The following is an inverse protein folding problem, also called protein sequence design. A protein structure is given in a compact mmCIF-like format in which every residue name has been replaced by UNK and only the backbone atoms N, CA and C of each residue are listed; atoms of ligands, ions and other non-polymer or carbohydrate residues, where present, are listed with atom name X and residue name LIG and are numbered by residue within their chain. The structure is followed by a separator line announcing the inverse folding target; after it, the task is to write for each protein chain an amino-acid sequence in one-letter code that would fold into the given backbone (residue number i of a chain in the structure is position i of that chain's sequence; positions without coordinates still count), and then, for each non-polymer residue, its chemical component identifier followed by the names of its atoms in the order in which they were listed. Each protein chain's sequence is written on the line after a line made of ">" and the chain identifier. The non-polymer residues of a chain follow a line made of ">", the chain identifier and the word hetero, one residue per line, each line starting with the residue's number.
data_IF_774007597089
#
_entry.id   IF_774007597089
#
_cell.length_a   1.000
_cell.length_b   1.000
_cell.length_c   1.000
_cell.angle_alpha   90.00
_cell.angle_beta   90.00
_cell.angle_gamma   90.00
#
_symmetry.space_group_name_H-M   'P 1'
#
loop_
_entity.id
_entity.type
_entity.pdbx_description
1 polymer ?
#
# COMPACT_ATOMS: atom_id res chain seq x y z
N UNK A 1 4.02 24.65 12.10
CA UNK A 1 4.71 23.39 12.95
C UNK A 1 5.49 23.82 14.42
N UNK A 2 5.13 22.35 15.47
CA UNK A 2 5.63 23.05 16.39
C UNK A 2 7.39 22.74 16.69
N UNK A 3 8.07 23.54 17.79
CA UNK A 3 9.77 23.44 17.73
C UNK A 3 10.04 22.28 17.54
N UNK A 4 9.40 20.91 18.69
CA UNK A 4 10.22 20.19 18.36
C UNK A 4 10.21 19.64 16.92
N UNK A 5 8.54 19.83 16.42
CA UNK A 5 8.58 19.21 15.36
C UNK A 5 9.56 20.15 13.81
N UNK A 6 9.77 20.86 14.01
CA UNK A 6 10.79 21.55 13.23
C UNK A 6 12.35 20.74 13.30
N UNK A 7 12.78 20.54 14.66
CA UNK A 7 13.83 19.53 15.18
C UNK A 7 14.09 18.35 14.19
N UNK A 8 12.98 17.61 14.72
CA UNK A 8 12.39 16.15 13.96
C UNK A 8 12.99 16.46 12.47
N UNK A 9 12.26 16.93 11.31
CA UNK A 9 12.02 17.75 9.87
C UNK A 9 13.42 18.23 9.64
N UNK A 10 14.22 18.65 10.34
CA UNK A 10 15.31 19.15 10.11
C UNK A 10 16.05 17.80 10.71
N UNK A 11 16.33 16.86 11.44
CA UNK A 11 16.91 15.98 11.51
C UNK A 11 16.71 14.67 10.50
N UNK A 12 15.23 14.99 9.99
CA UNK A 12 15.36 14.06 8.92
C UNK A 12 15.71 14.72 7.66
N UNK A 13 16.34 15.21 7.65
CA UNK A 13 16.68 15.70 6.12
C UNK A 13 18.11 15.96 6.16
N UNK A 14 18.61 15.32 7.27
CA UNK A 14 20.17 15.21 7.70
C UNK A 14 20.74 13.68 7.13
N UNK A 15 19.82 12.89 7.96
CA UNK A 15 19.63 11.30 7.88
C UNK A 15 19.39 10.96 6.24
N UNK A 16 18.84 11.74 5.67
CA UNK A 16 18.22 11.69 4.31
C UNK A 16 19.74 12.08 3.28
N UNK A 17 20.42 13.38 3.45
CA UNK A 17 21.18 13.73 2.92
C UNK A 17 22.67 12.67 3.25
N UNK A 18 22.58 11.90 4.50
CA UNK A 18 23.94 11.26 4.69
C UNK A 18 24.39 9.90 4.04
N UNK A 19 22.61 9.76 3.65
CA UNK A 19 22.57 8.36 2.87
C UNK A 19 23.44 8.69 1.04
N UNK A 20 23.55 9.51 0.64
CA UNK A 20 24.01 10.19 -0.60
C UNK A 20 23.12 10.56 -1.69
N UNK A 21 22.77 8.73 -1.89
CA UNK A 21 21.96 8.50 -2.99
C UNK A 21 20.72 7.50 -2.53
N UNK A 22 19.69 7.70 -2.48
CA UNK A 22 18.34 6.70 -2.19
C UNK A 22 16.82 6.36 -2.95
N UNK A 23 16.50 4.84 -3.29
CA UNK A 23 15.94 4.19 -3.75
C UNK A 23 14.69 4.37 -2.59
N UNK A 24 13.86 4.88 -2.74
CA UNK A 24 12.66 4.78 -1.75
C UNK A 24 11.38 3.84 -2.39
N UNK A 25 10.84 2.98 -1.42
CA UNK A 25 10.25 1.58 -1.85
C UNK A 25 8.69 2.27 -1.89
N UNK A 26 8.28 2.70 -2.96
CA UNK A 26 7.45 3.19 -2.73
C UNK A 26 5.33 2.58 -3.34
N UNK A 27 4.63 3.50 -2.39
CA UNK A 27 3.23 2.34 -2.55
C UNK A 27 2.44 3.33 -2.92
N UNK A 28 2.39 4.86 -3.20
CA UNK A 28 1.49 5.98 -3.26
C UNK A 28 0.75 6.41 -2.14
N UNK A 29 0.72 5.49 -1.19
CA UNK A 29 0.22 5.63 0.50
C UNK A 29 1.17 6.91 0.91
N UNK A 30 0.45 7.77 1.93
CA UNK A 30 0.94 8.80 2.49
C UNK A 30 2.48 9.13 2.72
N UNK A 31 2.79 7.73 3.69
CA UNK A 31 4.22 7.96 4.43
C UNK A 31 5.10 7.76 3.59
N UNK A 32 5.34 6.39 2.53
CA UNK A 32 6.24 6.61 1.28
C UNK A 32 6.23 7.67 0.64
N UNK A 33 4.58 8.66 -0.13
CA UNK A 33 5.16 9.70 -0.51
C UNK A 33 5.55 11.00 -0.03
N UNK A 34 5.49 11.30 1.28
CA UNK A 34 5.82 12.32 2.03
C UNK A 34 7.66 11.74 1.92
N UNK A 35 8.21 10.56 2.26
CA UNK A 35 9.25 9.87 2.35
C UNK A 35 9.95 10.31 1.24
N UNK A 36 9.46 10.22 -0.24
CA UNK A 36 10.11 10.36 -1.65
C UNK A 36 10.04 11.94 -1.97
N UNK A 37 8.87 12.85 -1.08
CA UNK A 37 8.50 14.17 -2.22
C UNK A 37 10.37 14.90 -1.42
N UNK A 38 10.76 14.28 0.00
CA UNK A 38 11.83 15.03 0.94
C UNK A 38 13.04 14.25 0.92
N UNK A 39 12.94 13.11 0.20
CA UNK A 39 14.22 13.04 -0.74
C UNK A 39 14.39 13.73 -2.02
N UNK A 40 13.61 13.90 -2.63
CA UNK A 40 13.65 14.25 -3.63
C UNK A 40 13.92 16.21 -3.73
N UNK A 41 13.35 16.75 -2.50
CA UNK A 41 13.74 17.93 -1.80
C UNK A 41 15.25 17.98 -1.34
N UNK A 42 16.05 16.90 -0.70
CA UNK A 42 17.29 16.87 0.09
C UNK A 42 18.77 16.61 -1.31
N UNK A 43 18.21 15.77 -2.16
CA UNK A 43 18.88 14.91 -2.76
C UNK A 43 19.00 14.69 -4.31
N UNK A 44 18.04 15.77 -5.25
CA UNK A 44 17.47 15.98 -5.97
C UNK A 44 17.86 14.82 -6.88
N UNK A 45 18.22 14.78 -7.89
CA UNK A 45 18.53 13.40 -9.03
C UNK A 45 18.99 11.75 -8.64
N UNK A 46 19.52 12.24 -7.49
CA UNK A 46 20.23 11.26 -6.60
C UNK A 46 19.16 10.60 -5.57
N UNK A 47 17.92 10.48 -5.73
CA UNK A 47 16.58 10.26 -5.27
C UNK A 47 15.72 9.81 -6.30
N UNK A 48 15.29 8.54 -6.50
CA UNK A 48 13.94 7.78 -7.24
C UNK A 48 13.20 6.89 -5.92
N UNK A 49 11.89 6.90 -6.90
CA UNK A 49 10.74 6.05 -6.41
C UNK A 49 11.21 4.56 -6.57
N UNK A 50 10.37 3.46 -5.93
CA UNK A 50 9.95 1.71 -6.94
C UNK A 50 8.95 1.87 -5.74
N UNK A 51 8.18 1.70 -7.10
CA UNK A 51 6.61 1.23 -7.24
C UNK A 51 6.76 -0.85 -7.65
N UNK A 52 6.10 -1.31 -7.01
CA UNK A 52 6.44 -2.94 -7.04
C UNK A 52 4.66 -3.70 -7.13
N UNK A 53 4.83 -3.76 -8.08
CA UNK A 53 3.16 -3.88 -9.42
C UNK A 53 3.12 -5.69 -8.92
N UNK A 54 2.11 -5.94 -8.62
CA UNK A 54 1.47 -7.45 -8.94
C UNK A 54 0.03 -7.45 -8.71
N UNK A 55 -0.39 -9.28 -9.25
CA UNK A 55 -1.90 -9.08 -9.09
C UNK A 55 -2.43 -9.00 -7.45
N UNK A 56 -1.90 -8.71 -6.59
CA UNK A 56 -2.36 -8.29 -5.79
C UNK A 56 -2.55 -6.66 -5.25
N UNK A 57 -1.90 -6.17 -6.05
CA UNK A 57 -2.25 -4.64 -5.86
C UNK A 57 -3.30 -3.94 -6.60
N UNK A 58 -4.18 -3.53 -6.26
CA UNK A 58 -5.46 -2.68 -7.09
C UNK A 58 -4.84 -2.55 -8.16
N UNK A 59 -5.64 -2.63 -9.10
CA UNK A 59 -5.35 -1.40 -10.60
C UNK A 59 -5.57 -0.01 -10.35
N UNK A 60 -6.20 0.23 -10.01
CA UNK A 60 -6.64 1.91 -9.55
C UNK A 60 -6.03 2.63 -7.97
N UNK A 61 -5.09 1.29 -7.77
CA UNK A 61 -3.71 1.88 -6.27
C UNK A 61 -2.59 2.03 -7.39
N UNK A 62 -2.11 1.54 -8.56
CA UNK A 62 -0.79 1.56 -9.26
C UNK A 62 -1.06 2.58 -10.18
N UNK A 63 -2.79 3.00 -10.70
CA UNK A 63 -2.85 4.03 -11.64
C UNK A 63 -2.64 5.40 -11.07
N UNK A 64 -2.93 5.30 -9.41
CA UNK A 64 -3.30 6.61 -8.29
C UNK A 64 -1.49 6.62 -8.11
N UNK A 65 -1.03 5.56 -7.87
CA UNK A 65 0.55 5.87 -7.26
C UNK A 65 1.15 6.46 -8.72
N UNK A 66 0.96 6.26 -9.90
CA UNK A 66 1.76 6.46 -10.97
C UNK A 66 1.62 7.99 -11.54
N UNK A 67 0.25 8.04 -11.02
CA UNK A 67 -0.27 9.34 -11.61
C UNK A 67 0.22 10.49 -10.20
N UNK A 68 -0.24 10.30 -9.02
CA UNK A 68 0.85 10.36 -7.91
C UNK A 68 2.62 11.12 -8.28
N UNK A 69 3.19 10.29 -8.60
CA UNK A 69 4.72 10.48 -8.90
C UNK A 69 4.97 11.25 -9.69
N UNK A 70 3.89 11.10 -11.32
CA UNK A 70 4.19 12.09 -12.46
C UNK A 70 4.03 13.50 -11.62
N UNK A 71 2.81 13.65 -11.12
CA UNK A 71 2.07 15.32 -10.63
C UNK A 71 3.17 16.01 -9.54
N UNK A 72 4.08 14.75 -8.80
CA UNK A 72 4.98 14.91 -7.65
C UNK A 72 6.23 15.36 -8.27
N UNK A 73 6.89 14.80 -9.76
CA UNK A 73 7.77 14.82 -10.47
C UNK A 73 8.94 13.80 -9.63
N UNK A 74 8.20 12.67 -9.27
CA UNK A 74 9.37 12.24 -8.55
C UNK A 74 9.65 10.85 -9.96
N UNK A 75 11.31 10.70 -9.43
CA UNK A 75 11.61 9.58 -10.60
C UNK A 75 11.10 8.57 -9.71
N UNK A 76 10.16 7.77 -11.00
CA UNK A 76 9.71 6.04 -10.43
C UNK A 76 10.07 4.96 -11.77
N UNK A 77 10.74 4.31 -10.70
CA UNK A 77 10.58 2.77 -11.38
C UNK A 77 9.86 1.66 -10.65
N UNK A 78 9.04 1.49 -11.96
CA UNK A 78 8.34 0.16 -11.90
C UNK A 78 8.59 -1.46 -12.14
N UNK A 79 8.57 -1.97 -11.33
CA UNK A 79 8.58 -3.27 -11.01
C UNK A 79 7.79 -4.15 -10.80
N UNK A 80 7.81 -5.19 -11.76
CA UNK A 80 6.72 -6.46 -11.56
C UNK A 80 7.06 -7.28 -10.54
N UNK A 81 6.84 -7.85 -9.14
CA UNK A 81 6.80 -9.19 -8.39
C UNK A 81 6.24 -9.98 -9.01
N UNK A 82 6.68 -10.87 -9.12
CA UNK A 82 6.55 -12.37 -9.39
C UNK A 82 6.20 -13.53 -8.25
N UNK A 83 5.35 -12.57 -7.08
CA UNK A 83 5.31 -13.33 -5.98
C UNK A 83 3.71 -14.30 -6.23
N UNK A 84 3.43 -14.60 -7.04
CA UNK A 84 2.19 -15.15 -7.05
C UNK A 84 2.86 -16.64 -7.75
N UNK A 85 4.67 -16.53 -8.26
CA UNK A 85 4.83 -18.29 -8.62
C UNK A 85 5.50 -18.68 -7.33
N UNK A 86 5.56 -18.31 -6.66
CA UNK A 86 5.97 -18.60 -5.47
C UNK A 86 5.10 -19.88 -4.79
N UNK A 87 5.33 -20.88 -4.63
CA UNK A 87 3.82 -22.03 -4.04
C UNK A 87 3.89 -21.85 -2.53
N UNK A 88 4.62 -21.16 -1.41
CA UNK A 88 4.73 -20.69 -0.19
C UNK A 88 3.66 -19.60 0.25
N UNK A 89 3.74 -18.83 -0.77
CA UNK A 89 3.03 -17.68 -0.85
C UNK A 89 1.67 -17.69 -1.32
N UNK A 90 1.46 -18.58 -2.52
CA UNK A 90 -0.17 -19.02 -2.91
C UNK A 90 -0.58 -19.37 -1.52
N UNK A 91 -0.14 -20.15 -0.56
CA UNK A 91 -0.93 -21.02 0.45
C UNK A 91 -1.64 -19.53 1.26
N UNK A 92 -1.29 -18.47 1.45
CA UNK A 92 -2.00 -17.74 1.81
C UNK A 92 -1.70 -17.33 3.42
N UNK A 93 -0.80 -17.86 3.82
CA UNK A 93 -0.55 -18.66 5.45
C UNK A 93 -0.10 -17.39 6.09
N UNK A 94 -0.46 -16.85 7.28
CA UNK A 94 -0.40 -15.87 8.18
C UNK A 94 1.17 -15.26 7.86
N UNK A 95 1.95 -16.26 7.27
CA UNK A 95 3.60 -15.73 7.00
C UNK A 95 3.59 -14.96 5.63
N UNK A 96 2.53 -15.14 4.96
CA UNK A 96 2.76 -14.65 3.18
C UNK A 96 3.27 -13.05 3.35
N UNK A 97 2.84 -12.14 4.62
CA UNK A 97 3.24 -10.72 4.91
C UNK A 97 4.86 -10.70 4.92
N UNK A 98 5.65 -11.98 5.13
CA UNK A 98 7.19 -11.75 5.90
C UNK A 98 7.39 -11.95 4.09
N UNK A 99 7.15 -13.42 3.73
CA UNK A 99 7.00 -13.70 2.14
C UNK A 99 7.32 -12.45 0.92
N UNK A 100 6.32 -11.73 1.10
CA UNK A 100 5.78 -10.76 0.38
C UNK A 100 7.14 -9.57 0.83
N UNK A 101 7.32 -9.15 1.80
CA UNK A 101 8.67 -8.23 1.86
C UNK A 101 10.12 -9.00 1.80
N UNK A 102 10.03 -9.87 2.00
CA UNK A 102 12.03 -10.37 1.38
C UNK A 102 11.52 -10.17 0.08
N UNK A 103 10.47 -10.75 -0.43
CA UNK A 103 10.44 -10.33 -1.98
C UNK A 103 10.78 -9.03 -2.84
N UNK A 104 9.80 -8.12 -1.87
CA UNK A 104 9.91 -6.79 -2.32
C UNK A 104 11.52 -6.10 -1.91
N UNK A 105 12.12 -6.84 -0.81
CA UNK A 105 13.16 -6.57 -0.59
C UNK A 105 14.06 -6.83 -1.71
N UNK A 106 14.40 -7.84 -2.15
CA UNK A 106 15.00 -8.53 -3.11
C UNK A 106 15.17 -7.25 -4.91
N UNK A 107 13.60 -7.13 -5.01
CA UNK A 107 13.26 -6.43 -6.08
C UNK A 107 14.07 -4.94 -6.16
N UNK A 108 14.13 -4.30 -4.91
CA UNK A 108 14.40 -3.32 -4.09
C UNK A 108 15.93 -3.20 -4.65
N UNK A 109 16.94 -4.12 -3.98
CA UNK A 109 17.74 -4.13 -4.34
C UNK A 109 18.51 -4.01 -5.72
N UNK A 110 17.77 -5.30 -6.46
CA UNK A 110 18.18 -5.45 -7.78
C UNK A 110 18.11 -3.77 -8.21
N UNK A 111 17.08 -3.38 -8.37
CA UNK A 111 17.00 -1.87 -8.98
C UNK A 111 17.81 -0.91 -8.11
N UNK A 112 18.46 -1.00 -7.06
CA UNK A 112 19.46 -0.01 -6.48
C UNK A 112 20.67 -0.05 -6.79
N UNK A 113 20.78 -1.57 -6.99
CA UNK A 113 22.21 -2.34 -7.87
C UNK A 113 22.07 -1.92 -9.60
N UNK A 114 21.40 -1.91 -10.18
CA UNK A 114 21.08 -1.63 -11.62
C UNK A 114 21.27 -0.04 -11.95
N UNK A 115 21.01 1.07 -10.87
CA UNK A 115 20.68 2.18 -10.71
C UNK A 115 22.03 3.39 -10.14
N UNK A 116 23.09 2.14 -8.92
CA UNK A 116 23.53 3.21 -8.31
C UNK A 116 22.89 3.91 -6.98
N UNK A 117 22.19 3.00 -6.79
CA UNK A 117 21.56 3.79 -5.48
C UNK A 117 22.43 3.36 -4.16
N UNK A 118 23.21 4.00 -3.28
CA UNK A 118 24.02 4.02 -1.99
C UNK A 118 22.76 2.96 -1.12
N UNK A 119 21.68 3.75 -1.03
CA UNK A 119 20.89 2.92 0.02
C UNK A 119 19.36 3.05 -0.52
N UNK A 120 18.62 2.05 0.84
CA UNK A 120 17.18 1.69 0.12
C UNK A 120 16.32 2.32 1.20
N UNK A 121 15.52 2.83 1.46
CA UNK A 121 14.69 3.00 2.36
C UNK A 121 12.79 2.80 2.43
N UNK A 122 11.84 2.92 3.24
CA UNK A 122 10.74 2.36 3.44
C UNK A 122 10.41 4.08 4.41
N UNK A 123 8.78 3.79 4.49
CA UNK A 123 8.00 4.79 5.02
C UNK A 123 7.84 4.23 6.76
N UNK A 124 8.09 3.20 6.96
CA UNK A 124 7.86 3.06 8.54
C UNK A 124 8.59 4.26 9.05
N UNK A 125 7.91 4.45 10.18
CA UNK A 125 7.62 5.94 11.08
C UNK A 125 7.89 5.26 12.41
N UNK A 126 7.98 6.07 13.55
CA UNK A 126 8.23 6.41 14.99
C UNK A 126 7.11 5.44 15.68
N UNK A 127 5.72 5.62 15.44
CA UNK A 127 4.72 5.13 15.73
C UNK A 127 4.63 4.04 15.24
N UNK A 128 5.06 3.35 13.96
CA UNK A 128 5.24 1.77 13.68
C UNK A 128 6.22 0.93 14.62
N UNK A 129 6.85 1.33 15.29
CA UNK A 129 8.23 0.50 15.31
C UNK A 129 7.83 0.54 17.11
N UNK A 130 6.55 0.80 17.77
CA UNK A 130 6.52 0.21 19.09
C UNK A 130 5.72 -0.85 19.07
N UNK A 131 6.57 -1.90 19.72
CA UNK A 131 5.60 -3.40 20.71
C UNK A 131 6.43 -4.14 19.45
N UNK A 132 6.17 -5.78 19.45
CA UNK A 132 6.11 -6.70 18.52
C UNK A 132 6.24 -6.35 17.07
N UNK A 133 7.09 -6.04 16.24
CA UNK A 133 7.08 -5.34 15.15
C UNK A 133 7.96 -6.25 13.39
N UNK A 134 7.41 -7.51 13.27
CA UNK A 134 8.23 -8.41 12.35
C UNK A 134 8.63 -7.59 11.22
N UNK A 135 7.51 -6.68 10.28
CA UNK A 135 7.95 -6.12 9.13
C UNK A 135 9.25 -5.18 9.41
N UNK A 136 9.42 -4.72 10.71
CA UNK A 136 10.73 -3.70 10.71
C UNK A 136 11.63 -4.36 10.95
N UNK A 137 11.89 -5.19 11.38
CA UNK A 137 13.07 -6.48 12.05
C UNK A 137 13.50 -6.78 10.46
N UNK A 138 12.18 -7.72 9.79
CA UNK A 138 12.99 -8.53 8.09
C UNK A 138 12.95 -6.84 7.02
N UNK A 139 12.86 -5.83 7.32
CA UNK A 139 13.05 -4.66 6.66
C UNK A 139 14.83 -4.38 6.91
N UNK A 140 14.90 -4.07 8.37
CA UNK A 140 16.37 -4.47 8.72
C UNK A 140 17.00 -5.51 8.23
N UNK A 141 17.06 -6.33 8.46
CA UNK A 141 17.98 -7.69 8.23
C UNK A 141 17.64 -7.56 6.71
N UNK A 142 16.89 -6.96 5.72
CA UNK A 142 17.18 -6.81 4.06
C UNK A 142 18.68 -5.77 3.92
N UNK A 143 18.33 -4.89 4.87
CA UNK A 143 19.53 -3.35 4.49
C UNK A 143 18.49 -2.33 4.02
N UNK A 144 17.14 -2.72 4.29
CA UNK A 144 16.46 -1.10 4.50
C UNK A 144 16.26 -0.02 5.79
N UNK A 145 16.93 1.10 5.46
CA UNK A 145 16.87 2.04 6.27
C UNK A 145 15.44 2.51 6.62
N UNK A 146 15.27 3.14 7.53
CA UNK A 146 13.98 3.81 7.97
C UNK A 146 14.08 5.31 8.78
N UNK A 147 14.30 5.93 7.33
CA UNK A 147 14.59 7.53 7.62
C UNK A 147 13.46 8.23 8.88
N UNK A 148 12.74 7.93 8.58
CA UNK A 148 11.44 8.35 9.65
C UNK A 148 11.64 7.94 10.98
N UNK A 149 11.91 6.97 11.37
CA UNK A 149 12.19 5.98 13.04
C UNK A 149 13.83 6.57 12.46
N UNK A 150 14.48 6.76 12.34
CA UNK A 150 15.57 7.26 12.53
C UNK A 150 15.93 8.96 13.32
N UNK A 151 14.75 9.82 12.46
CA UNK A 151 14.79 10.91 13.08
C UNK A 151 13.38 11.39 13.89
N UNK A 152 12.89 10.21 14.23
CA UNK A 152 11.62 9.83 15.70
C UNK A 152 10.28 10.98 14.61
N UNK A 153 10.27 10.56 13.80
CA UNK A 153 9.08 11.48 12.81
C UNK A 153 7.91 10.34 13.31
N UNK A 154 6.83 11.09 13.44
CA UNK A 154 5.45 10.45 14.00
C UNK A 154 4.75 10.36 12.85
N UNK A 155 3.50 9.75 12.64
CA UNK A 155 2.48 10.33 11.77
C UNK A 155 1.58 11.28 11.53
N UNK A 156 1.79 11.84 12.75
CA UNK A 156 0.98 13.19 12.93
C UNK A 156 2.00 14.20 12.09
N UNK A 157 3.19 13.73 12.66
CA UNK A 157 4.25 14.43 11.62
C UNK A 157 4.47 14.90 10.53
N UNK A 158 4.19 13.35 9.91
CA UNK A 158 4.06 13.47 8.32
C UNK A 158 2.44 13.58 7.97
N UNK A 159 1.84 14.18 8.25
CA UNK A 159 0.39 14.69 8.06
C UNK A 159 0.84 16.23 7.86
N UNK A 160 1.76 16.72 8.73
CA UNK A 160 2.03 18.16 8.75
C UNK A 160 2.91 18.49 7.44
N UNK A 161 3.77 17.35 7.24
CA UNK A 161 5.02 17.65 6.27
C UNK A 161 4.17 17.49 4.97
N UNK A 162 3.09 16.62 5.01
CA UNK A 162 2.35 16.06 3.72
C UNK A 162 1.49 17.46 3.49
N UNK A 163 0.64 18.40 4.51
CA UNK A 163 0.22 19.64 4.52
C UNK A 163 1.30 20.82 3.81
N UNK A 164 2.50 20.57 4.65
CA UNK A 164 3.08 21.44 3.97
C UNK A 164 3.61 21.59 2.96
N UNK A 165 3.60 20.52 1.87
CA UNK A 165 3.97 20.30 0.83
C UNK A 165 2.73 20.34 -0.31
N UNK A 166 1.36 20.69 0.60
CA UNK A 166 0.17 20.72 -0.64
C UNK A 166 -0.44 19.34 -1.08
N UNK A 167 -0.08 18.33 -0.05
CA UNK A 167 -0.43 16.69 -0.64
C UNK A 167 -1.28 16.37 -0.69
N UNK A 168 -2.84 16.40 -1.20
CA UNK A 168 -4.26 16.32 -0.81
C UNK A 168 -4.63 14.74 -0.36
N UNK A 169 -3.56 13.91 -0.98
CA UNK A 169 -3.50 12.43 -0.11
C UNK A 169 -3.32 11.86 1.34
N UNK A 170 -3.22 12.76 1.86
CA UNK A 170 -2.95 12.93 3.52
C UNK A 170 -4.62 12.45 3.89
N UNK A 171 -5.33 12.67 3.01
CA UNK A 171 -6.76 11.99 3.56
C UNK A 171 -7.28 10.88 2.99
N UNK A 172 -6.32 10.49 2.25
CA UNK A 172 -6.58 8.86 1.41
C UNK A 172 -6.63 7.57 2.51
N UNK A 173 -7.86 7.08 2.50
CA UNK A 173 -7.37 5.95 3.65
C UNK A 173 -6.15 4.81 2.75
N UNK A 174 -5.74 3.73 3.71
CA UNK A 174 -4.64 3.27 3.48
C UNK A 174 -5.55 1.91 2.87
N UNK A 175 -4.81 1.39 1.28
CA UNK A 175 -5.46 0.31 0.53
C UNK A 175 -4.31 -0.56 0.98
N UNK A 176 -4.92 -2.02 1.44
CA UNK A 176 -4.53 -3.47 1.67
C UNK A 176 -4.74 -3.75 0.18
N UNK A 177 -3.56 -5.10 0.25
CA UNK A 177 -3.95 -6.03 -0.75
C UNK A 177 -4.66 -6.64 -0.83
N UNK A 178 -5.31 -7.10 -2.06
CA UNK A 178 -6.29 -8.11 -2.39
C UNK A 178 -5.88 -9.56 -1.92
N UNK A 179 -4.89 -9.71 -1.61
CA UNK A 179 -5.17 -11.34 -0.99
C UNK A 179 -5.58 -11.22 0.55
N UNK A 180 -5.92 -9.96 0.84
CA UNK A 180 -6.86 -9.55 2.15
C UNK A 180 -8.17 -9.89 2.52
N UNK A 181 -8.85 -10.07 1.41
CA UNK A 181 -9.95 -10.14 0.74
C UNK A 181 -9.88 -11.86 0.82
N UNK A 182 -9.77 -12.50 0.85
CA UNK A 182 -9.07 -14.46 0.67
C UNK A 182 -9.27 -14.98 2.50
N UNK A 183 -9.96 -15.69 2.84
CA UNK A 183 -9.39 -16.18 3.90
C UNK A 183 -7.80 -16.94 4.07
N UNK A 184 -6.87 -16.78 5.39
CA UNK A 184 -5.68 -17.47 5.48
C UNK A 184 -5.98 -18.76 4.86
N UNK A 185 -4.96 -19.44 4.70
CA UNK A 185 -5.13 -20.86 4.09
C UNK A 185 -5.71 -21.34 2.98
N UNK A 186 -6.14 -20.41 2.41
CA UNK A 186 -7.04 -20.44 0.78
C UNK A 186 -5.91 -20.29 -0.50
N UNK A 187 -5.62 -20.86 -1.18
CA UNK A 187 -5.20 -20.38 -2.28
C UNK A 187 -5.46 -19.09 -2.85
N UNK A 188 -4.31 -18.69 -3.30
CA UNK A 188 -4.56 -17.42 -3.86
C UNK A 188 -4.18 -17.68 -5.78
N UNK A 189 -5.38 -17.38 -6.02
CA UNK A 189 -5.20 -17.73 -7.58
C UNK A 189 -4.94 -16.14 -8.62
N UNK A 190 -4.66 -15.76 -9.05
CA UNK A 190 -4.74 -14.12 -9.82
C UNK A 190 -5.76 -14.53 -10.87
N UNK A 191 -6.66 -15.63 -11.12
CA UNK A 191 -7.82 -14.54 -11.74
C UNK A 191 -8.81 -14.81 -10.63
N UNK A 192 -8.48 -15.41 -9.25
CA UNK A 192 -9.64 -14.72 -8.57
C UNK A 192 -9.06 -13.68 -7.90
N UNK A 193 -8.12 -13.46 -7.85
CA UNK A 193 -7.61 -12.01 -7.04
C UNK A 193 -8.37 -10.54 -8.42
N UNK A 194 -8.26 -11.02 -9.56
CA UNK A 194 -8.37 -9.78 -11.32
C UNK A 194 -10.13 -9.48 -10.66
N UNK A 195 -10.98 -11.15 -10.34
CA UNK A 195 -12.18 -10.90 -10.38
C UNK A 195 -12.38 -10.50 -9.11
N UNK A 196 -11.98 -10.29 -8.08
CA UNK A 196 -12.13 -9.72 -7.41
C UNK A 196 -11.99 -7.79 -6.94
N UNK A 197 -10.63 -7.18 -7.40
CA UNK A 197 -10.70 -6.24 -7.80
C UNK A 197 -11.54 -5.43 -8.99
N UNK A 198 -12.31 -6.25 -9.96
CA UNK A 198 -12.96 -6.00 -10.95
C UNK A 198 -14.50 -5.42 -9.64
N UNK A 199 -14.84 -6.55 -9.38
CA UNK A 199 -15.74 -6.40 -8.44
C UNK A 199 -16.03 -5.29 -7.57
N UNK A 200 -14.60 -5.01 -6.92
CA UNK A 200 -14.52 -4.07 -5.94
C UNK A 200 -14.66 -2.54 -6.48
N UNK A 201 -14.34 -2.45 -7.98
CA UNK A 201 -14.84 -0.98 -8.81
C UNK A 201 -15.98 -1.03 -8.83
N UNK A 202 -17.02 -2.41 -9.33
CA UNK A 202 -18.31 -2.08 -9.87
C UNK A 202 -19.21 -1.61 -8.58
N UNK A 203 -18.50 -1.80 -7.31
CA UNK A 203 -19.17 -1.09 -6.50
C UNK A 203 -18.64 0.05 -5.95
N UNK A 204 -17.60 0.48 -6.57
CA UNK A 204 -17.07 2.03 -6.16
C UNK A 204 -17.87 2.59 -7.09
N UNK A 205 -18.20 2.08 -8.97
CA UNK A 205 -18.66 2.78 -9.46
C UNK A 205 -20.42 2.95 -8.93
N UNK A 206 -20.71 2.13 -8.21
CA UNK A 206 -22.10 2.61 -7.20
C UNK A 206 -22.10 4.08 -6.76
N UNK A 207 -20.63 4.55 -6.04
CA UNK A 207 -20.62 5.66 -4.81
C UNK A 207 -19.86 5.30 -4.05
N UNK A 208 -19.43 3.81 -3.71
CA UNK A 208 -18.47 3.73 -2.39
C UNK A 208 -17.53 4.47 -2.28
N UNK A 209 -17.08 4.58 -1.15
CA UNK A 209 -15.46 5.38 -0.75
C UNK A 209 -14.74 3.97 -0.60
N UNK A 210 -15.24 3.69 0.69
CA UNK A 210 -14.55 2.33 0.64
C UNK A 210 -15.07 1.04 0.58
N UNK A 211 -14.52 -0.18 0.07
CA UNK A 211 -15.41 -1.40 -0.16
C UNK A 211 -13.60 -2.49 -0.08
N UNK A 212 -14.49 -3.48 0.47
CA UNK A 212 -13.82 -4.85 0.12
C UNK A 212 -14.52 -5.72 0.01
N UNK A 213 -14.34 -6.63 -1.18
CA UNK A 213 -15.48 -7.35 -1.81
C UNK A 213 -14.57 -8.90 -1.08
N UNK A 214 -14.84 -9.70 -0.01
CA UNK A 214 -14.46 -10.50 0.61
C UNK A 214 -15.10 -11.95 -0.08
N UNK A 215 -14.44 -13.05 -0.09
CA UNK A 215 -14.62 -13.77 -0.76
C UNK A 215 -14.80 -14.98 -0.01
N UNK A 216 -15.78 -16.00 0.19
CA UNK A 216 -15.94 -16.96 1.04
C UNK A 216 -16.32 -18.29 0.18
N UNK A 217 -15.96 -19.20 -0.45
CA UNK A 217 -15.93 -20.36 -1.46
C UNK A 217 -16.65 -19.60 -2.76
N UNK A 218 -18.46 -19.72 -2.83
CA UNK A 218 -18.93 -19.50 -3.56
C UNK A 218 -19.68 -17.75 -3.72
N UNK A 219 -19.06 -17.34 -1.89
CA UNK A 219 -19.73 -15.93 -2.06
C UNK A 219 -19.19 -14.82 -2.41
N UNK A 220 -19.16 -13.73 -2.85
CA UNK A 220 -19.12 -12.72 -2.79
C UNK A 220 -19.26 -11.68 -1.35
N UNK A 221 -18.76 -11.36 -0.50
CA UNK A 221 -19.47 -10.44 0.84
C UNK A 221 -18.72 -9.05 0.76
N UNK A 222 -19.57 -8.21 0.36
CA UNK A 222 -19.01 -6.64 0.27
C UNK A 222 -19.31 -6.31 1.73
N UNK A 223 -17.58 -5.17 1.87
CA UNK A 223 -18.02 -4.55 3.11
C UNK A 223 -17.62 -2.74 2.54
N UNK A 224 -18.13 -2.27 3.14
CA UNK A 224 -18.53 -1.06 2.84
C UNK A 224 -18.62 -0.14 4.03
N UNK A 225 -18.46 1.36 3.79
CA UNK A 225 -19.21 2.31 4.81
C UNK A 225 -21.35 2.08 4.80
N UNK A 226 -21.33 3.24 5.69
CA UNK A 226 -23.04 3.03 5.82
C UNK A 226 -23.54 3.69 4.84
N UNK A 227 -23.02 4.80 4.61
CA UNK A 227 -23.92 5.41 3.59
C UNK A 227 -23.87 4.90 2.11
N UNK A 228 -22.97 4.00 1.78
CA UNK A 228 -22.22 3.18 0.80
C UNK A 228 -23.72 2.05 0.75
N UNK A 229 -23.71 1.72 1.59
CA UNK A 229 -24.91 0.30 1.85
C UNK A 229 -26.56 0.34 1.37
N UNK A 230 -26.83 1.84 1.51
CA UNK A 230 -27.86 2.29 1.10
C UNK A 230 -28.15 2.49 -0.59
N UNK A 231 -27.04 3.11 -0.93
CA UNK A 231 -27.03 3.10 -2.20
C UNK A 231 -26.99 1.72 -3.53
N UNK A 232 -26.00 0.72 -2.49
CA UNK A 232 -26.24 -0.65 -3.10
C UNK A 232 -27.42 -1.15 -2.97
N UNK A 233 -28.04 -1.27 -1.35
CA UNK A 233 -29.67 -1.84 -1.34
C UNK A 233 -30.53 -1.57 -2.81
N UNK A 234 -30.40 0.05 -3.15
CA UNK A 234 -31.05 0.57 -4.37
C UNK A 234 -30.57 -0.05 -5.61
N UNK A 235 -28.82 -0.15 -5.76
CA UNK A 235 -29.20 -0.94 -6.98
C UNK A 235 -28.53 -2.47 -7.09
N UNK A 236 -29.26 -3.11 -6.29
CA UNK A 236 -28.70 -4.45 -5.56
C UNK A 236 -29.17 -5.23 -6.82
N UNK A 237 -30.13 -5.18 -8.03
CA UNK A 237 -30.23 -6.07 -8.86
C UNK A 237 -29.03 -6.01 -10.07
N UNK A 238 -28.69 -4.68 -10.31
CA UNK A 238 -27.64 -4.12 -11.09
C UNK A 238 -26.20 -5.37 -11.09
N UNK A 239 -26.00 -4.30 -9.51
CA UNK A 239 -24.86 -5.17 -8.66
C UNK A 239 -24.49 -6.65 -8.68
N UNK A 240 -26.06 -7.36 -8.52
CA UNK A 240 -26.14 -8.55 -8.43
C UNK A 240 -25.68 -9.42 -9.94
N UNK A 241 -26.08 -8.73 -10.89
CA UNK A 241 -25.79 -9.00 -12.24
C UNK A 241 -24.64 -8.98 -12.59
N UNK A 242 -24.38 -7.60 -12.64
CA UNK A 242 -22.22 -7.82 -12.68
C UNK A 242 -21.33 -8.86 -11.79
N UNK A 243 -22.18 -8.76 -10.73
CA UNK A 243 -21.21 -9.89 -9.93
C UNK A 243 -21.35 -11.40 -10.23
N UNK A 244 -22.81 -11.64 -10.40
CA UNK A 244 -22.94 -12.95 -11.50
C UNK A 244 -21.98 -13.13 -12.72
N UNK A 245 -21.92 -12.03 -13.72
CA UNK A 245 -21.07 -11.94 -14.62
C UNK A 245 -19.59 -12.08 -14.58
N UNK A 246 -19.01 -11.41 -13.56
CA UNK A 246 -17.49 -11.64 -12.80
C UNK A 246 -17.35 -12.82 -12.23
N UNK A 247 -18.48 -14.02 -12.28
CA UNK A 247 -18.38 -15.30 -12.13
C UNK A 247 -18.92 -15.97 -10.28
N UNK A 248 -19.57 -14.76 -10.17
CA UNK A 248 -19.77 -14.77 -8.22
C UNK A 248 -21.14 -15.59 -8.42
N UNK A 249 -21.69 -16.51 -7.76
CA UNK A 249 -22.23 -17.15 -7.57
C UNK A 249 -23.47 -16.67 -6.00
N UNK A 250 -22.93 -16.30 -5.84
CA UNK A 250 -23.47 -15.47 -4.07
C UNK A 250 -23.17 -13.90 -4.11
N UNK A 251 -23.96 -13.32 -3.96
CA UNK A 251 -23.54 -11.94 -3.89
C UNK A 251 -24.43 -11.49 -2.47
N UNK A 252 -23.46 -10.92 -1.62
CA UNK A 252 -24.38 -10.53 0.15
C UNK A 252 -23.45 -9.31 0.43
N UNK A 253 -24.25 -8.31 1.20
CA UNK A 253 -23.76 -7.27 2.02
C UNK A 253 -23.37 -7.80 3.81
N UNK A 254 -22.19 -7.24 4.10
CA UNK A 254 -22.01 -7.29 5.44
C UNK A 254 -22.65 -6.24 6.33
N UNK A 255 -23.15 -7.03 7.16
CA UNK A 255 -24.34 -6.27 8.14
C UNK A 255 -23.19 -5.41 9.01
N UNK A 256 -21.96 -6.29 9.48
CA UNK A 256 -21.06 -5.25 10.03
C UNK A 256 -20.58 -4.26 9.14
N UNK A 257 -20.60 -3.99 8.19
CA UNK A 257 -19.98 -3.26 7.21
C UNK A 257 -18.27 -3.18 7.03
N UNK A 258 -17.65 -1.99 6.60
CA UNK A 258 -16.20 -1.74 6.66
C UNK A 258 -15.68 -1.49 7.87
N UNK A 259 -14.77 -2.89 8.62
CA UNK A 259 -14.29 -2.80 9.48
C UNK A 259 -12.03 -2.83 9.38
N UNK A 260 -11.93 -1.86 9.63
CA UNK A 260 -10.00 -2.03 9.33
C UNK A 260 -9.47 -3.10 10.36
N UNK A 261 -8.47 -3.99 9.82
CA UNK A 261 -7.97 -5.26 10.42
C UNK A 261 -9.26 -6.45 11.12
N UNK A 262 -10.48 -6.28 10.30
CA UNK A 262 -11.08 -7.64 10.48
C UNK A 262 -10.75 -9.34 10.24
N UNK A 263 -9.43 -9.36 9.43
CA UNK A 263 -8.67 -10.52 9.41
C UNK A 263 -7.96 -11.27 10.83
N UNK A 264 -7.20 -9.89 10.98
CA UNK A 264 -6.79 -10.15 12.81
C UNK A 264 -6.98 -10.41 13.95
#
# INVERSE_FOLDING_TARGET
>A
MTERRRERYTHLRAVIRDKRSLLVSYSGGIDSLVLAIVARDVLGNDSACCLITSPLLPPREEEAARAIAAREELRLFVRESDILKNPEFRMNSKNRCAICKQESARILHEVADEHGFAAIADGTNADDITGYRPGYQTGLAAGITHPFVEAGITKDDIRIIAKMHSIPEYAKPSASCLATRIPYNECLDPQLLARIARAEEVIRAAGAQQVRVRVHGDVARIETDPESMERIFVLHEIIAKAFHTLGFRHVALDMDGFKSGSMD
#
